data_IF_227898835293
#
_entry.id   IF_227898835293
#
_cell.length_a   1.000
_cell.length_b   1.000
_cell.length_c   1.000
_cell.angle_alpha   90.00
_cell.angle_beta   90.00
_cell.angle_gamma   90.00
#
_symmetry.space_group_name_H-M   'P 1'
#
loop_
_entity.id
_entity.type
_entity.pdbx_description
1 polymer ?
#
# COMPACT_ATOMS: atom_id res chain seq x y z
N UNK A 1 15.65 -10.70 5.65
CA UNK A 1 16.06 -9.93 4.18
C UNK A 1 15.54 -8.76 4.43
N UNK A 2 15.89 -7.79 4.27
CA UNK A 2 15.22 -6.21 4.32
C UNK A 2 14.97 -6.18 2.89
N UNK A 3 13.84 -5.76 2.60
CA UNK A 3 13.21 -5.58 1.02
C UNK A 3 13.50 -4.50 0.89
N UNK A 4 14.26 -3.96 -0.24
CA UNK A 4 14.49 -2.30 -0.56
C UNK A 4 13.22 -1.83 -0.86
N UNK A 5 11.87 -2.33 -1.02
CA UNK A 5 10.48 -1.70 -1.77
C UNK A 5 10.44 -1.35 -0.02
N UNK A 6 9.63 -0.37 -0.37
CA UNK A 6 8.88 0.04 1.15
C UNK A 6 8.01 1.34 0.59
N UNK A 7 6.72 1.00 0.03
CA UNK A 7 5.64 2.00 -0.11
C UNK A 7 5.17 2.96 0.20
N UNK A 8 4.79 3.42 0.38
CA UNK A 8 3.95 5.07 0.97
C UNK A 8 2.92 4.58 0.97
N UNK A 9 2.55 4.61 2.31
CA UNK A 9 1.28 3.56 2.83
C UNK A 9 0.04 4.93 3.02
N UNK A 10 0.26 5.75 3.14
CA UNK A 10 -0.60 7.22 3.69
C UNK A 10 -0.87 8.11 2.82
N UNK A 11 -1.01 8.02 1.92
CA UNK A 11 -1.16 8.46 0.62
C UNK A 11 -0.91 10.04 0.58
N UNK A 12 0.12 10.49 1.16
CA UNK A 12 0.12 12.29 1.72
C UNK A 12 -0.65 12.93 1.71
N UNK A 13 -1.92 12.56 2.13
CA UNK A 13 -2.96 13.22 2.74
C UNK A 13 -2.50 14.74 3.46
N UNK A 14 -3.68 15.54 2.57
CA UNK A 14 -3.45 17.28 3.42
C UNK A 14 -3.50 16.74 4.90
N UNK A 15 -2.39 16.82 5.54
CA UNK A 15 -2.99 16.50 7.22
C UNK A 15 -2.32 17.91 7.87
N UNK A 16 -3.90 17.98 8.70
CA UNK A 16 -4.10 18.99 9.33
C UNK A 16 -3.71 18.82 11.04
N UNK A 17 -2.92 19.12 11.81
CA UNK A 17 -2.56 18.91 13.15
C UNK A 17 -3.66 18.23 14.07
N UNK A 18 -4.83 17.84 13.57
CA UNK A 18 -5.95 17.08 13.89
C UNK A 18 -5.68 15.34 13.17
N UNK A 19 -5.13 15.79 12.19
CA UNK A 19 -4.58 14.04 11.66
C UNK A 19 -3.69 13.10 12.53
N UNK A 20 -3.84 11.97 12.66
CA UNK A 20 -2.28 11.33 12.93
C UNK A 20 -2.49 10.24 12.12
N UNK A 21 -1.48 9.89 11.19
CA UNK A 21 -0.62 8.99 10.68
C UNK A 21 0.49 8.17 11.55
N UNK A 22 0.36 6.50 11.70
CA UNK A 22 1.42 5.66 12.65
C UNK A 22 1.92 4.29 11.71
N UNK A 23 2.75 4.07 11.98
CA UNK A 23 3.40 2.74 11.53
C UNK A 23 4.26 2.04 12.30
N UNK A 24 4.05 0.43 12.94
CA UNK A 24 4.35 -0.09 13.38
C UNK A 24 5.10 -1.48 12.44
N UNK A 25 6.35 -1.60 12.77
CA UNK A 25 6.95 -3.04 12.00
C UNK A 25 5.88 -4.19 12.04
N UNK A 26 5.96 -5.16 11.14
CA UNK A 26 5.62 -6.37 12.32
C UNK A 26 6.19 -7.31 13.35
N UNK A 27 6.00 -8.10 13.76
CA UNK A 27 7.06 -9.37 14.80
C UNK A 27 7.21 -9.89 13.65
N UNK A 28 8.94 -10.55 14.07
CA UNK A 28 10.02 -10.93 13.28
C UNK A 28 9.78 -12.32 12.54
N UNK A 29 8.55 -13.03 12.99
CA UNK A 29 7.90 -14.15 12.51
C UNK A 29 6.63 -13.76 11.05
N UNK A 30 6.50 -12.69 11.37
CA UNK A 30 5.44 -12.13 9.91
C UNK A 30 6.32 -11.11 9.05
N UNK A 31 7.65 -10.94 9.36
CA UNK A 31 8.12 -10.01 8.70
C UNK A 31 8.61 -10.06 6.85
N UNK A 32 8.41 -11.41 6.57
CA UNK A 32 8.48 -11.91 5.24
C UNK A 32 7.13 -11.97 4.52
N UNK A 33 6.28 -11.53 5.04
CA UNK A 33 4.72 -11.21 4.59
C UNK A 33 4.01 -10.03 4.51
N UNK A 34 4.17 -9.30 5.81
CA UNK A 34 3.51 -8.26 6.37
C UNK A 34 4.63 -6.82 6.13
N UNK A 35 4.47 -6.04 5.38
CA UNK A 35 5.51 -4.84 5.39
C UNK A 35 5.03 -3.84 6.67
N UNK A 36 3.92 -3.66 7.44
CA UNK A 36 3.96 -2.36 8.54
C UNK A 36 1.93 -2.90 8.76
N UNK A 37 2.17 -2.58 10.18
CA UNK A 37 0.85 -2.22 10.82
C UNK A 37 1.08 -0.46 10.87
N UNK A 38 -0.38 -0.02 10.33
CA UNK A 38 -0.47 1.32 9.95
C UNK A 38 -1.91 1.68 10.91
N UNK A 39 -2.26 2.89 11.41
CA UNK A 39 -3.20 3.70 11.85
C UNK A 39 -3.48 5.01 11.12
N UNK A 40 -4.34 5.44 11.06
CA UNK A 40 -4.73 6.55 10.54
C UNK A 40 -5.94 7.08 11.33
N UNK A 41 -5.93 8.24 11.83
CA UNK A 41 -7.21 8.57 12.66
C UNK A 41 -7.23 10.55 13.14
N UNK A 42 -8.49 10.70 13.24
CA UNK A 42 -8.84 11.96 13.85
C UNK A 42 -8.12 12.20 15.00
N UNK A 43 -7.91 12.98 15.44
CA UNK A 43 -7.66 13.64 17.05
C UNK A 43 -8.61 14.26 17.73
N UNK A 44 -8.98 15.07 16.67
CA UNK A 44 -10.44 16.02 17.00
C UNK A 44 -11.50 15.83 15.42
N UNK A 45 -12.59 16.50 15.64
CA UNK A 45 -13.57 16.35 14.59
C UNK A 45 -13.04 17.28 13.34
N UNK A 46 -12.90 17.31 12.75
CA UNK A 46 -12.28 17.87 11.06
C UNK A 46 -13.34 19.51 10.58
N UNK A 47 -12.70 20.54 9.93
CA UNK A 47 -14.19 21.58 9.85
C UNK A 47 -14.15 21.05 8.39
N UNK A 48 -14.07 20.20 7.71
CA UNK A 48 -14.66 19.54 6.54
C UNK A 48 -14.08 18.29 6.08
N UNK A 49 -14.31 17.60 5.16
CA UNK A 49 -13.90 15.67 5.09
C UNK A 49 -13.00 15.97 4.69
N UNK A 50 -12.45 15.08 5.20
CA UNK A 50 -11.18 14.31 4.75
C UNK A 50 -10.95 13.56 3.63
N UNK A 51 -10.23 14.04 2.80
CA UNK A 51 -10.31 13.26 1.15
C UNK A 51 -8.42 12.26 1.41
N UNK A 52 -8.75 11.26 1.62
CA UNK A 52 -7.47 10.46 1.98
C UNK A 52 -7.47 9.77 0.66
N UNK A 53 -6.10 10.15 -0.45
CA UNK A 53 -5.88 10.18 -1.68
C UNK A 53 -4.83 8.77 -1.43
N UNK A 54 -5.47 7.92 -2.14
CA UNK A 54 -4.95 6.36 -1.78
C UNK A 54 -4.09 5.73 -3.25
N UNK A 55 -2.31 5.96 -2.73
CA UNK A 55 -1.92 5.71 -3.89
C UNK A 55 -1.41 4.03 -4.21
N UNK A 56 -1.53 3.87 -5.01
CA UNK A 56 -0.88 2.82 -6.03
C UNK A 56 0.21 2.02 -5.68
N UNK A 57 0.26 1.27 -5.05
CA UNK A 57 1.35 0.78 -3.88
C UNK A 57 1.61 -1.12 -4.38
N UNK A 58 0.99 -1.97 -5.21
CA UNK A 58 1.18 -3.02 -5.28
C UNK A 58 0.62 -3.64 -3.96
N UNK A 59 -0.24 -3.37 -3.10
CA UNK A 59 -0.12 -4.52 -1.76
C UNK A 59 -1.28 -4.54 -1.87
N UNK A 60 -1.66 -5.91 -0.73
CA UNK A 60 -2.96 -5.81 -0.66
C UNK A 60 -3.33 -5.63 1.36
N UNK A 61 -3.96 -4.81 1.53
CA UNK A 61 -4.48 -4.37 2.67
C UNK A 61 -5.49 -4.94 3.60
N UNK A 62 -5.40 -5.53 4.58
CA UNK A 62 -6.75 -5.55 6.00
C UNK A 62 -6.88 -4.24 6.29
N UNK A 63 -8.23 -4.52 5.89
CA UNK A 63 -8.60 -2.35 6.74
C UNK A 63 -9.59 -2.64 8.09
N UNK A 64 -9.87 -2.10 9.02
CA UNK A 64 -10.56 -2.29 10.26
C UNK A 64 -11.18 -0.72 10.36
N UNK A 65 -12.36 -0.41 10.39
CA UNK A 65 -12.82 0.97 11.13
C UNK A 65 -13.00 1.15 12.38
N UNK A 66 -12.43 1.94 13.61
CA UNK A 66 -12.39 1.23 14.97
C UNK A 66 -13.88 1.92 14.98
N UNK A 67 -14.35 3.03 14.22
CA UNK A 67 -15.81 4.17 14.40
C UNK A 67 -16.83 3.08 14.01
N UNK A 68 -16.75 2.23 13.32
CA UNK A 68 -18.03 1.07 13.08
C UNK A 68 -16.98 0.04 12.97
N UNK A 69 -17.79 -0.70 14.00
CA UNK A 69 -16.99 -2.73 14.14
C UNK A 69 -17.63 -3.90 12.81
N UNK A 70 -18.83 -2.97 12.25
CA UNK A 70 -19.62 -3.95 10.90
C UNK A 70 -18.42 -3.62 10.01
N UNK A 71 -17.77 -2.58 9.68
CA UNK A 71 -16.87 -2.57 8.11
C UNK A 71 -15.34 -2.60 8.44
N UNK A 72 -15.33 -3.56 7.77
CA UNK A 72 -13.49 -4.33 7.70
C UNK A 72 -13.63 -4.37 6.13
N UNK A 73 -12.18 -4.86 5.46
CA UNK A 73 -12.10 -5.31 4.17
C UNK A 73 -10.80 -5.70 3.50
N UNK A 74 -10.61 -6.25 2.57
CA UNK A 74 -9.50 -6.28 1.60
C UNK A 74 -9.21 -5.40 0.64
N UNK A 75 -8.01 -5.04 0.76
CA UNK A 75 -7.84 -3.77 -0.56
C UNK A 75 -8.32 -4.32 -1.92
N UNK A 76 -8.35 -4.16 -3.01
CA UNK A 76 -8.35 -4.29 -4.14
C UNK A 76 -7.01 -3.38 -4.88
N UNK A 77 -6.28 -4.19 -5.78
CA UNK A 77 -5.07 -3.85 -6.40
C UNK A 77 -5.15 -2.87 -7.49
N UNK A 78 -5.07 -1.52 -7.29
CA UNK A 78 -5.19 -0.56 -8.26
C UNK A 78 -3.97 -0.06 -9.58
N UNK A 79 -3.97 0.40 -10.40
CA UNK A 79 -2.49 1.06 -11.43
C UNK A 79 -2.76 2.69 -11.46
N UNK A 80 -3.71 2.94 -10.89
CA UNK A 80 -3.82 4.60 -10.61
C UNK A 80 -4.54 4.87 -9.18
N UNK A 81 -4.48 5.96 -8.81
CA UNK A 81 -4.61 6.53 -7.41
C UNK A 81 -6.17 6.62 -7.44
N UNK A 82 -6.87 6.19 -5.71
CA UNK A 82 -8.29 6.75 -5.34
C UNK A 82 -8.70 7.63 -4.96
N UNK A 83 -9.37 8.27 -4.50
CA UNK A 83 -9.65 9.27 -3.42
C UNK A 83 -11.18 8.61 -2.53
N UNK A 84 -10.91 8.35 -1.40
CA UNK A 84 -11.64 8.46 -0.17
C UNK A 84 -12.14 9.09 0.28
N UNK A 85 -13.31 9.63 0.49
CA UNK A 85 -14.25 10.45 1.29
C UNK A 85 -14.09 9.45 2.85
N UNK A 86 -13.07 9.53 4.17
CA UNK A 86 -13.48 9.29 5.38
C UNK A 86 -14.21 10.10 6.60
N UNK A 87 -14.79 11.40 5.62
CA UNK A 87 -15.76 12.28 6.59
C UNK A 87 -14.84 13.36 7.32
N UNK A 88 -15.75 13.50 8.63
CA UNK A 88 -14.56 14.90 9.57
C UNK A 88 -14.43 13.36 10.83
N UNK A 89 -14.53 12.29 11.04
CA UNK A 89 -14.18 11.78 12.02
C UNK A 89 -13.92 10.26 11.71
N UNK A 90 -13.20 9.82 11.92
CA UNK A 90 -12.21 8.27 11.25
C UNK A 90 -11.42 7.94 12.06
N UNK A 91 -11.59 6.51 12.27
CA UNK A 91 -10.33 5.73 12.96
C UNK A 91 -10.03 4.66 12.10
N UNK A 92 -9.00 4.40 11.17
CA UNK A 92 -8.99 3.06 10.93
C UNK A 92 -7.75 2.67 10.98
N UNK A 93 -7.39 1.11 11.23
CA UNK A 93 -6.02 0.33 11.21
C UNK A 93 -6.28 -0.99 10.80
N UNK A 94 -4.50 -1.12 10.06
CA UNK A 94 -4.95 -1.61 8.51
C UNK A 94 -3.62 -2.81 8.91
N UNK A 95 -3.28 -3.63 8.34
CA UNK A 95 -2.06 -4.57 7.82
C UNK A 95 -1.72 -4.66 6.68
N UNK A 96 -0.50 -4.08 6.04
CA UNK A 96 -0.17 -3.79 4.25
C UNK A 96 0.73 -5.06 4.40
N UNK A 97 0.30 -5.82 3.22
CA UNK A 97 1.33 -7.26 2.95
C UNK A 97 2.21 -6.84 2.19
N UNK A 98 3.33 -7.24 1.83
CA UNK A 98 3.83 -7.13 0.52
C UNK A 98 3.02 -7.55 -0.62
N UNK A 99 3.77 -7.20 -2.09
CA UNK A 99 3.19 -7.70 -3.30
C UNK A 99 3.22 -9.19 -3.53
N UNK A 100 2.17 -9.53 -3.55
CA UNK A 100 2.41 -11.12 -4.48
C UNK A 100 1.91 -12.23 -3.01
N UNK A 101 1.98 -11.90 -1.79
CA UNK A 101 1.82 -12.89 -0.53
C UNK A 101 0.07 -13.04 -0.34
N UNK A 102 -0.78 -12.13 -0.89
CA UNK A 102 -2.17 -12.47 -0.22
C UNK A 102 -2.71 -13.85 -1.72
N UNK A 103 -3.01 -14.85 -1.05
CA UNK A 103 -3.92 -15.94 -1.91
C UNK A 103 -5.18 -16.18 -1.90
N UNK A 104 -5.71 -15.29 -0.78
CA UNK A 104 -6.92 -15.06 -0.53
C UNK A 104 -7.90 -14.29 -1.59
N UNK A 105 -9.30 -14.49 -1.30
CA UNK A 105 -10.57 -13.56 -2.44
C UNK A 105 -9.69 -11.98 -2.18
N UNK A 106 -9.93 -11.52 -3.09
CA UNK A 106 -9.63 -10.45 -3.38
C UNK A 106 -10.73 -9.49 -3.18
N UNK A 107 -11.48 -9.01 -2.02
CA UNK A 107 -12.62 -8.24 -2.01
C UNK A 107 -12.12 -6.73 -2.40
N UNK A 108 -13.26 -6.17 -2.79
CA UNK A 108 -12.56 -4.74 -3.52
C UNK A 108 -13.11 -3.74 -2.77
N UNK A 109 -12.14 -3.05 -2.20
CA UNK A 109 -12.29 -1.78 -1.63
C UNK A 109 -12.51 -0.76 -2.61
N UNK A 110 -14.11 -0.70 -3.17
CA UNK A 110 -14.55 0.43 -3.63
C UNK A 110 -14.91 1.81 -2.89
N UNK A 111 -15.33 2.65 -3.94
CA UNK A 111 -15.43 4.05 -3.08
C UNK A 111 -16.76 4.33 -1.56
N UNK A 112 -17.14 3.18 -2.10
CA UNK A 112 -18.08 2.87 -0.71
C UNK A 112 -17.82 2.26 0.28
N UNK A 113 -17.16 1.40 0.37
CA UNK A 113 -16.31 1.21 1.33
C UNK A 113 -16.70 1.63 3.14
N UNK A 114 -16.66 3.20 2.79
CA UNK A 114 -16.32 3.79 3.62
C UNK A 114 -17.90 3.38 4.60
N UNK A 115 -18.55 3.11 5.49
CA UNK A 115 -19.67 2.74 5.97
C UNK A 115 -20.80 1.46 5.10
N UNK A 116 -20.01 0.82 4.54
CA UNK A 116 -20.27 -0.19 4.13
C UNK A 116 -19.83 -1.88 4.73
N UNK A 117 -20.89 -2.46 5.77
CA UNK A 117 -20.62 -3.48 6.50
C UNK A 117 -19.76 -4.60 5.25
N UNK A 118 -19.18 -5.40 6.21
CA UNK A 118 -18.27 -6.93 5.61
C UNK A 118 -19.03 -8.11 5.58
N UNK A 119 -19.51 -8.42 4.55
CA UNK A 119 -20.20 -9.93 4.14
C UNK A 119 -19.22 -10.71 4.12
N UNK A 120 -17.57 -10.85 4.27
CA UNK A 120 -17.05 -11.61 3.46
C UNK A 120 -17.08 -12.98 4.61
N UNK A 121 -15.82 -14.26 3.86
CA UNK A 121 -16.29 -15.13 5.23
C UNK A 121 -14.14 -14.95 5.61
N UNK A 122 -13.82 -14.36 5.69
CA UNK A 122 -12.65 -14.03 6.88
C UNK A 122 -13.39 -13.07 8.29
N UNK A 123 -12.46 -14.15 9.60
CA UNK A 123 -12.98 -13.34 10.58
C UNK A 123 -12.78 -11.70 11.10
N UNK A 124 -12.81 -10.73 9.82
CA UNK A 124 -12.21 -9.65 10.10
C UNK A 124 -13.36 -8.61 11.03
N UNK A 125 -14.41 -9.22 11.14
CA UNK A 125 -15.25 -8.36 12.10
C UNK A 125 -14.85 -9.32 13.66
N UNK A 126 -14.62 -10.42 13.98
CA UNK A 126 -14.36 -10.66 15.09
C UNK A 126 -12.90 -9.83 15.76
N UNK A 127 -12.27 -9.76 14.44
CA UNK A 127 -10.80 -9.26 15.33
C UNK A 127 -10.41 -7.49 15.66
N UNK A 128 -11.69 -7.19 14.77
CA UNK A 128 -12.03 -5.79 14.62
C UNK A 128 -12.85 -5.45 15.89
N UNK A 129 -13.93 -6.36 16.33
CA UNK A 129 -14.35 -5.87 17.85
C UNK A 129 -13.73 -6.41 18.88
N UNK A 130 -12.48 -7.05 18.68
CA UNK A 130 -11.19 -6.98 19.92
C UNK A 130 -10.63 -5.53 20.10
N UNK A 131 -9.86 -5.31 18.89
CA UNK A 131 -9.16 -3.61 18.93
C UNK A 131 -10.33 -2.53 19.64
N UNK A 132 -11.58 -2.61 19.49
CA UNK A 132 -12.23 -1.49 19.98
C UNK A 132 -11.61 -0.69 21.72
N UNK A 133 -11.36 0.35 21.22
CA UNK A 133 -10.69 1.20 23.27
C UNK A 133 -9.42 1.16 23.08
N UNK A 134 -8.90 0.18 22.27
CA UNK A 134 -7.37 -0.09 22.08
C UNK A 134 -6.66 1.06 21.95
N UNK A 135 -5.04 2.00 22.33
CA UNK A 135 -4.46 2.10 21.61
C UNK A 135 -4.11 1.67 20.51
N UNK A 136 -2.91 1.85 19.53
CA UNK A 136 -2.65 1.51 18.65
C UNK A 136 -1.29 0.05 18.93
N UNK A 137 -0.83 0.52 19.95
CA UNK A 137 0.28 -0.37 20.41
C UNK A 137 -0.55 -1.89 20.91
N UNK A 138 -1.31 -1.86 21.77
CA UNK A 138 -2.06 -2.74 22.16
C UNK A 138 -3.35 -3.25 21.01
N UNK A 139 -3.53 -2.70 19.84
CA UNK A 139 -3.82 -3.66 18.68
C UNK A 139 -2.91 -4.36 17.49
N UNK A 140 -1.64 -4.53 18.56
CA UNK A 140 -0.42 -5.01 18.14
C UNK A 140 -1.13 -6.43 17.25
N UNK A 141 -0.28 -7.19 18.98
CA UNK A 141 -0.59 -8.41 19.05
C UNK A 141 -2.45 -8.89 18.13
N UNK A 142 -3.26 -8.12 18.00
CA UNK A 142 -4.47 -8.55 17.74
C UNK A 142 -4.36 -8.33 16.17
N UNK A 143 -3.55 -7.45 15.45
CA UNK A 143 -3.82 -7.84 14.27
C UNK A 143 -2.33 -8.97 13.76
N UNK A 144 -1.20 -9.10 14.72
CA UNK A 144 -0.22 -10.37 14.72
C UNK A 144 -0.95 -11.70 14.68
N UNK A 145 -1.87 -12.07 15.38
CA UNK A 145 -2.73 -12.83 15.44
C UNK A 145 -4.13 -13.32 14.18
N UNK A 146 -4.60 -11.82 13.91
CA UNK A 146 -5.01 -12.33 12.31
C UNK A 146 -4.16 -12.80 11.69
N UNK A 147 -2.92 -12.25 11.29
CA UNK A 147 -2.12 -12.53 10.25
C UNK A 147 -1.35 -13.76 10.38
N UNK A 148 -1.40 -14.55 11.44
CA UNK A 148 -1.04 -16.01 11.75
C UNK A 148 -1.77 -16.67 11.35
N UNK A 149 -3.15 -16.51 11.59
CA UNK A 149 -4.65 -16.95 11.33
C UNK A 149 -4.61 -17.38 9.82
N UNK A 150 -4.17 -15.93 9.36
CA UNK A 150 -4.36 -16.01 7.62
C UNK A 150 -3.27 -17.10 6.87
N UNK A 151 -2.11 -17.14 8.03
CA UNK A 151 -1.09 -17.96 7.54
C UNK A 151 -1.04 -19.20 7.32
N UNK A 152 -2.19 -19.87 9.00
CA UNK A 152 -2.43 -20.94 8.76
C UNK A 152 -3.34 -21.36 7.94
N UNK A 153 -4.33 -20.61 7.39
CA UNK A 153 -5.59 -20.97 6.61
C UNK A 153 -5.09 -20.88 5.13
N UNK A 154 -3.63 -20.66 4.90
CA UNK A 154 -3.39 -20.44 3.69
C UNK A 154 -3.47 -19.26 2.77
N UNK A 155 -4.21 -18.32 3.60
CA UNK A 155 -4.70 -16.95 2.69
C UNK A 155 -3.77 -15.80 2.64
N UNK A 156 -2.33 -16.25 3.37
CA UNK A 156 -1.74 -15.50 3.65
C UNK A 156 0.03 -16.67 2.83
N UNK A 157 0.84 -16.38 1.97
CA UNK A 157 2.03 -17.12 1.86
C UNK A 157 3.31 -16.37 0.85
N UNK A 158 4.34 -16.41 1.84
CA UNK A 158 5.44 -15.76 1.07
C UNK A 158 5.48 -16.28 -0.51
N UNK A 159 6.12 -16.12 -1.08
CA UNK A 159 6.12 -15.91 -3.28
C UNK A 159 7.51 -15.47 -3.25
N UNK A 160 8.32 -16.68 -3.66
CA UNK A 160 9.57 -16.73 -4.24
C UNK A 160 9.99 -15.39 -5.00
N UNK A 161 8.93 -15.45 -6.17
CA UNK A 161 9.13 -14.47 -7.48
C UNK A 161 8.96 -13.00 -7.20
N UNK A 162 8.40 -12.61 -5.84
CA UNK A 162 7.63 -11.44 -5.81
C UNK A 162 9.02 -10.89 -4.86
N UNK A 163 9.44 -11.71 -3.78
CA UNK A 163 10.44 -11.72 -2.96
C UNK A 163 12.20 -11.57 -3.65
N UNK A 164 12.08 -12.14 -4.70
CA UNK A 164 13.27 -11.91 -5.80
C UNK A 164 13.06 -10.59 -6.32
N UNK A 165 12.31 -10.27 -6.86
CA UNK A 165 11.55 -9.13 -7.88
C UNK A 165 12.32 -7.61 -6.85
N UNK A 166 11.16 -7.60 -5.51
CA UNK A 166 11.43 -7.00 -4.62
C UNK A 166 12.96 -6.45 -4.04
N UNK A 167 13.06 -7.56 -3.74
CA UNK A 167 14.98 -7.46 -3.43
C UNK A 167 16.23 -6.68 -4.05
N UNK A 168 15.56 -6.84 -5.26
CA UNK A 168 16.31 -6.23 -6.17
C UNK A 168 15.50 -5.56 -7.72
N UNK A 169 14.40 -5.34 -7.05
CA UNK A 169 13.83 -3.90 -7.50
C UNK A 169 14.96 -2.59 -8.09
N UNK A 170 16.11 -2.36 -7.80
CA UNK A 170 17.15 -1.11 -8.41
C UNK A 170 17.12 -1.60 -9.37
N UNK A 171 17.94 -3.23 -9.70
CA UNK A 171 18.50 -3.64 -10.99
C UNK A 171 17.68 -3.62 -11.90
N UNK A 172 16.11 -3.47 -11.86
CA UNK A 172 15.17 -3.90 -12.88
C UNK A 172 14.92 -2.91 -13.48
N UNK A 173 14.90 -2.64 -14.72
CA UNK A 173 14.45 -1.66 -15.59
C UNK A 173 13.23 -2.07 -16.92
N UNK A 174 12.94 -3.14 -17.12
CA UNK A 174 12.07 -3.44 -17.64
C UNK A 174 11.85 -5.42 -17.66
N UNK A 175 10.50 -5.52 -18.26
CA UNK A 175 9.89 -7.07 -17.90
C UNK A 175 10.93 -7.90 -18.57
N UNK A 176 11.51 -7.82 -19.12
CA UNK A 176 12.74 -8.73 -19.66
C UNK A 176 14.12 -9.08 -18.62
N UNK A 177 14.27 -7.70 -17.66
CA UNK A 177 15.03 -8.39 -16.46
C UNK A 177 14.22 -9.15 -15.66
N UNK A 178 13.11 -8.67 -15.21
CA UNK A 178 12.51 -9.87 -14.47
C UNK A 178 11.96 -10.90 -14.73
N UNK A 179 12.33 -11.20 -16.12
CA UNK A 179 12.01 -12.56 -16.39
C UNK A 179 13.74 -13.40 -16.23
N UNK A 180 14.70 -12.35 -16.80
CA UNK A 180 15.60 -12.99 -16.56
C UNK A 180 16.31 -13.46 -14.80
N UNK A 181 15.70 -12.53 -13.93
CA UNK A 181 15.78 -12.61 -12.63
C UNK A 181 15.47 -14.11 -12.41
N UNK A 182 13.96 -14.37 -12.61
CA UNK A 182 13.33 -15.12 -12.26
C UNK A 182 13.84 -16.41 -12.56
N UNK A 183 14.64 -16.08 -13.81
CA UNK A 183 15.13 -17.46 -14.62
C UNK A 183 13.89 -18.12 -14.87
N UNK A 184 12.94 -16.97 -16.05
CA UNK A 184 11.42 -17.55 -16.37
C UNK A 184 11.80 -16.97 -17.81
N UNK A 185 10.66 -17.46 -19.12
CA UNK A 185 10.03 -16.76 -20.25
C UNK A 185 9.23 -15.75 -19.43
N UNK A 186 9.28 -14.53 -20.60
CA UNK A 186 8.22 -13.74 -20.53
C UNK A 186 6.61 -13.85 -20.51
N UNK A 187 6.85 -15.13 -20.73
CA UNK A 187 5.08 -15.42 -21.03
C UNK A 187 4.30 -16.32 -19.52
N UNK A 188 5.66 -16.90 -19.20
CA UNK A 188 5.59 -17.46 -17.32
C UNK A 188 5.56 -16.54 -16.68
N UNK A 189 6.28 -16.00 -16.58
CA UNK A 189 6.36 -14.29 -16.28
C UNK A 189 4.77 -13.98 -16.03
N UNK A 190 4.59 -13.68 -17.09
CA UNK A 190 3.17 -13.30 -17.02
C UNK A 190 2.07 -13.56 -16.17
N UNK A 191 2.34 -15.53 -16.72
CA UNK A 191 1.03 -16.14 -15.90
C UNK A 191 1.03 -15.99 -14.62
N UNK A 192 2.45 -16.13 -13.69
CA UNK A 192 2.90 -16.27 -12.60
C UNK A 192 2.46 -14.85 -11.78
N UNK A 193 3.24 -13.83 -12.21
CA UNK A 193 2.64 -12.43 -11.63
C UNK A 193 1.22 -12.07 -11.61
N UNK A 194 0.18 -12.58 -12.80
CA UNK A 194 -0.98 -12.06 -12.94
C UNK A 194 -1.79 -13.53 -11.86
N UNK A 195 -1.47 -14.24 -11.73
CA UNK A 195 -1.95 -15.09 -11.05
C UNK A 195 -1.63 -14.89 -9.28
N UNK A 196 -0.11 -13.93 -9.02
CA UNK A 196 0.61 -14.03 -7.79
C UNK A 196 -0.51 -12.76 -7.21
N UNK A 197 0.04 -11.61 -8.36
CA UNK A 197 -0.69 -10.71 -7.61
C UNK A 197 -1.56 -9.79 -8.22
N UNK A 198 -2.49 -10.69 -8.84
CA UNK A 198 -3.41 -9.66 -10.13
C UNK A 198 -2.68 -8.82 -11.29
N UNK A 199 -1.58 -8.42 -10.97
CA UNK A 199 -0.94 -7.36 -12.13
C UNK A 199 -0.27 -8.17 -13.35
N UNK A 200 -0.23 -7.58 -14.33
CA UNK A 200 0.40 -8.47 -15.88
C UNK A 200 1.72 -7.20 -15.07
N UNK A 201 3.31 -8.21 -15.92
CA UNK A 201 4.05 -7.70 -15.88
C UNK A 201 4.78 -5.84 -15.58
N UNK A 202 4.29 -5.42 -16.52
CA UNK A 202 4.37 -4.22 -16.93
C UNK A 202 3.85 -2.84 -16.17
N UNK A 203 2.32 -3.69 -15.68
CA UNK A 203 2.11 -2.68 -14.54
C UNK A 203 2.24 -2.82 -13.13
N UNK A 204 2.49 -3.85 -12.62
CA UNK A 204 3.22 -4.11 -11.75
C UNK A 204 4.71 -3.17 -11.37
N UNK A 205 5.71 -3.14 -12.87
CA UNK A 205 6.88 -2.61 -13.06
C UNK A 205 6.50 -0.60 -12.56
N UNK A 206 5.34 -0.17 -13.53
CA UNK A 206 4.74 1.06 -13.02
C UNK A 206 4.50 1.51 -11.64
N UNK A 207 3.84 0.32 -10.96
CA UNK A 207 3.80 0.42 -9.61
C UNK A 207 4.92 0.64 -8.93
N UNK A 208 5.72 -0.09 -8.78
CA UNK A 208 6.91 -0.31 -8.09
C UNK A 208 7.76 0.89 -8.73
N UNK A 209 7.65 1.34 -9.83
CA UNK A 209 8.31 2.45 -10.04
C UNK A 209 7.34 3.93 -9.75
N UNK A 210 7.07 3.98 -9.32
CA UNK A 210 6.01 4.79 -8.81
C UNK A 210 6.10 5.06 -7.54
N UNK A 211 5.85 4.01 -6.61
CA UNK A 211 6.63 4.04 -5.25
C UNK A 211 7.66 4.42 -5.28
N UNK A 212 8.84 3.94 -6.18
CA UNK A 212 10.67 4.60 -5.77
C UNK A 212 10.37 5.94 -6.26
N UNK A 213 9.55 6.63 -6.88
CA UNK A 213 9.92 7.74 -7.67
C UNK A 213 9.31 9.10 -6.43
N UNK A 214 8.86 8.67 -4.63
CA UNK A 214 8.77 9.19 -4.13
C UNK A 214 10.08 9.56 -2.84
N UNK A 215 11.12 8.56 -3.48
CA UNK A 215 12.30 8.37 -2.12
C UNK A 215 13.30 8.49 -3.63
N UNK A 216 13.31 8.33 -4.77
CA UNK A 216 14.36 8.28 -5.66
C UNK A 216 14.32 9.36 -6.54
N UNK A 217 15.81 9.23 -6.88
CA UNK A 217 15.40 10.53 -7.87
C UNK A 217 14.79 10.17 -9.09
N UNK A 218 14.20 10.64 -9.82
CA UNK A 218 12.88 10.23 -11.28
C UNK A 218 13.69 10.00 -12.11
N UNK A 219 15.39 11.05 -12.38
CA UNK A 219 15.91 10.66 -13.76
C UNK A 219 16.76 8.53 -13.71
N UNK A 220 16.65 7.92 -12.26
CA UNK A 220 16.78 6.71 -11.90
C UNK A 220 16.43 5.42 -12.47
N UNK A 221 15.03 6.06 -12.67
CA UNK A 221 13.26 4.84 -12.79
C UNK A 221 13.09 5.61 -14.06
N UNK A 222 13.09 6.41 -14.84
CA UNK A 222 12.74 6.84 -15.68
C UNK A 222 13.64 7.86 -17.16
N UNK A 223 13.32 7.86 -18.58
CA UNK A 223 14.34 8.42 -19.43
C UNK A 223 14.19 9.92 -18.94
N UNK A 224 13.40 10.76 -19.55
CA UNK A 224 13.37 11.94 -18.85
C UNK A 224 12.30 12.50 -17.77
N UNK A 225 12.67 13.85 -17.44
CA UNK A 225 11.32 14.71 -16.83
C UNK A 225 10.17 14.44 -17.11
N UNK A 226 9.88 14.31 -18.59
CA UNK A 226 8.41 14.50 -19.66
C UNK A 226 8.22 13.27 -19.41
N UNK A 227 8.50 11.94 -19.49
CA UNK A 227 8.62 11.07 -19.40
C UNK A 227 7.86 10.80 -17.82
N UNK A 228 8.24 10.76 -16.56
CA UNK A 228 8.56 10.98 -15.10
C UNK A 228 7.06 11.94 -15.00
N UNK A 229 6.84 12.90 -15.87
CA UNK A 229 5.35 13.92 -15.70
C UNK A 229 4.77 12.88 -15.95
N UNK A 230 4.45 12.31 -17.19
CA UNK A 230 3.31 11.78 -17.63
C UNK A 230 3.16 10.65 -17.16
N UNK A 231 4.13 9.83 -16.96
CA UNK A 231 3.97 8.55 -16.37
C UNK A 231 3.11 8.59 -14.73
N UNK A 232 3.80 9.77 -14.19
CA UNK A 232 3.28 10.50 -12.69
C UNK A 232 2.14 10.96 -12.64
N UNK A 233 1.63 11.71 -13.69
CA UNK A 233 -0.40 12.17 -13.98
C UNK A 233 -1.22 11.30 -14.13
N UNK A 234 -0.66 10.30 -15.33
CA UNK A 234 -1.56 8.89 -15.23
C UNK A 234 -1.86 8.44 -14.08
N UNK A 235 -1.01 7.73 -13.52
CA UNK A 235 -1.39 7.06 -12.38
C UNK A 235 -1.88 7.69 -11.27
N UNK A 236 -1.23 9.20 -11.01
CA UNK A 236 -1.62 10.12 -9.91
C UNK A 236 -3.04 10.69 -9.71
N UNK A 237 -3.42 11.35 -10.88
CA UNK A 237 -4.12 12.39 -11.59
C UNK A 237 -3.31 13.69 -11.43
N UNK A 238 -2.12 13.89 -10.85
CA UNK A 238 -1.91 15.30 -10.48
C UNK A 238 -0.41 15.26 -10.96
N UNK A 239 0.08 16.27 -11.67
CA UNK A 239 1.29 16.55 -11.90
C UNK A 239 2.51 16.21 -10.96
N UNK A 240 3.53 15.97 -10.67
CA UNK A 240 4.45 15.78 -9.80
C UNK A 240 4.35 17.42 -8.90
N UNK A 241 4.67 18.81 -9.40
CA UNK A 241 4.44 19.68 -9.15
C UNK A 241 3.03 19.82 -8.43
N UNK A 242 1.86 19.88 -8.92
CA UNK A 242 0.86 19.71 -8.34
C UNK A 242 0.68 18.64 -6.91
N UNK A 243 1.37 17.96 -7.28
CA UNK A 243 0.60 16.82 -6.50
C UNK A 243 1.55 17.28 -4.85
N UNK A 244 2.71 18.05 -4.99
CA UNK A 244 3.61 18.56 -3.92
C UNK A 244 2.83 19.20 -3.52
N UNK A 245 2.64 20.65 -4.01
CA UNK A 245 1.41 21.85 -3.58
C UNK A 245 0.54 21.17 -2.83
N UNK A 246 -0.46 20.47 -3.29
CA UNK A 246 -1.87 20.00 -2.74
C UNK A 246 -1.71 18.63 -1.44
N UNK A 247 -0.21 17.96 -1.51
CA UNK A 247 -0.40 17.05 0.05
C UNK A 247 0.87 17.72 0.59
N UNK A 248 1.86 18.33 0.27
CA UNK A 248 3.03 18.83 0.95
C UNK A 248 3.94 17.56 0.91
N UNK A 249 4.18 16.75 -0.31
CA UNK A 249 4.59 16.00 -0.30
C UNK A 249 6.36 16.32 -0.51
N UNK A 250 7.15 15.66 -0.21
CA UNK A 250 8.67 15.71 -0.98
C UNK A 250 9.08 14.71 -1.08
N UNK A 251 9.82 15.45 -2.91
CA UNK A 251 10.21 14.17 -3.70
C UNK A 251 12.10 14.11 -3.31
N UNK A 252 12.90 12.88 -3.73
CA UNK A 252 13.73 12.83 -3.69
C UNK A 252 14.85 14.20 -3.99
N UNK A 253 14.49 14.53 -5.00
CA UNK A 253 14.75 15.75 -5.61
C UNK A 253 14.90 16.96 -5.40
N UNK A 254 14.10 17.06 -3.81
CA UNK A 254 14.07 18.84 -3.39
C UNK A 254 15.08 18.97 -2.41
N UNK A 255 15.47 18.14 -2.14
CA UNK A 255 16.95 18.36 -1.27
C UNK A 255 18.08 18.67 -1.94
N UNK A 256 17.97 19.15 -3.07
CA UNK A 256 19.21 19.66 -3.97
C UNK A 256 19.31 20.87 -3.88
N UNK A 257 18.22 21.66 -3.70
CA UNK A 257 17.75 22.95 -4.32
C UNK A 257 17.95 23.53 -2.74
N UNK A 258 19.10 24.00 -2.02
CA UNK A 258 19.10 24.78 -1.13
C UNK A 258 20.30 24.51 0.20
N UNK A 259 21.39 24.56 -0.74
CA UNK A 259 22.79 25.03 0.34
C UNK A 259 23.53 25.74 -1.07
N UNK A 260 23.16 27.06 -1.26
CA UNK A 260 24.43 28.34 -1.81
C UNK A 260 23.57 29.12 -1.32
#
# INVERSE_FOLDING_TARGET
MSTLYAPVVDGFSQRGAEVRYGERPPPQDLAEVVHVFWELRTLAPLPVDFLYHAVPDACVNLLFNQMDTEVAGVTALHTEATTLNLGRVFHYVGVQFYPGVWQGKRDEIQDRYVGTAYQGELPLLRFNRQMVGLDFDAMLPVLADLVRWCLAQGQVQGHALTAAILSRLDAIRTVADMAALAGLSTRQLQRTLRQVTGFAPHDLLKVLRLQQSFRRHHLDLYADQAHFTHAFRRAIGYTPGQYRKAFGVRFAQDGKAGDD
#
